data_IF_511075430834
#
_entry.id   IF_511075430834
#
_cell.length_a   1.000
_cell.length_b   1.000
_cell.length_c   1.000
_cell.angle_alpha   90.00
_cell.angle_beta   90.00
_cell.angle_gamma   90.00
#
_symmetry.space_group_name_H-M   'P 1'
#
loop_
_entity.id
_entity.type
_entity.pdbx_description
1 polymer ?
#
# COMPACT_ATOMS: atom_id res chain seq x y z
N UNK A 1 -54.39 21.99 0.02
CA UNK A 1 -54.11 20.53 -0.42
C UNK A 1 -54.14 19.76 -1.92
N UNK A 2 -53.58 19.62 -2.19
CA UNK A 2 -53.02 18.83 -4.03
C UNK A 2 -54.27 18.88 -4.76
N UNK A 3 -55.09 18.10 -4.27
CA UNK A 3 -56.74 17.76 -4.74
C UNK A 3 -57.80 19.13 -4.90
N UNK A 4 -57.96 19.91 -3.97
CA UNK A 4 -58.53 21.00 -4.07
C UNK A 4 -58.06 22.16 -4.90
N UNK A 5 -56.57 22.00 -5.39
CA UNK A 5 -55.94 23.17 -6.07
C UNK A 5 -55.79 22.19 -7.48
N UNK A 6 -55.94 21.31 -8.08
CA UNK A 6 -56.24 20.56 -9.40
C UNK A 6 -57.69 20.98 -9.52
N UNK A 7 -58.32 20.28 -8.65
CA UNK A 7 -59.83 20.87 -9.10
C UNK A 7 -60.48 22.21 -9.02
N UNK A 8 -59.64 23.30 -8.62
CA UNK A 8 -59.73 24.78 -9.17
C UNK A 8 -59.16 25.00 -10.57
N UNK A 9 -57.87 24.41 -10.92
CA UNK A 9 -57.41 24.46 -11.92
C UNK A 9 -58.13 24.05 -12.85
N UNK A 10 -58.89 22.75 -13.28
CA UNK A 10 -59.32 21.97 -13.84
C UNK A 10 -60.94 22.12 -13.88
N UNK A 11 -61.27 23.76 -13.21
CA UNK A 11 -62.64 23.95 -13.44
C UNK A 11 -63.34 23.91 -14.71
N UNK A 12 -64.94 23.55 -14.38
CA UNK A 12 -65.66 23.10 -15.37
C UNK A 12 -65.25 21.60 -16.55
N UNK A 13 -64.22 21.19 -16.22
CA UNK A 13 -64.19 19.65 -16.75
C UNK A 13 -64.31 18.30 -16.14
N UNK A 14 -64.67 17.12 -16.60
CA UNK A 14 -64.82 16.34 -16.02
C UNK A 14 -63.79 15.40 -15.01
N UNK A 15 -62.89 16.19 -15.11
CA UNK A 15 -61.41 15.61 -14.31
C UNK A 15 -61.47 16.30 -12.85
N UNK A 16 -61.66 17.91 -13.60
CA UNK A 16 -61.60 18.79 -12.12
C UNK A 16 -63.15 18.19 -11.36
N UNK A 17 -64.07 18.25 -11.30
CA UNK A 17 -65.19 17.16 -11.35
C UNK A 17 -65.15 16.10 -10.35
N UNK A 18 -64.13 15.05 -10.35
CA UNK A 18 -63.38 13.84 -10.16
C UNK A 18 -62.86 14.45 -8.95
N UNK A 19 -61.65 15.29 -9.21
CA UNK A 19 -60.65 15.81 -7.55
C UNK A 19 -61.69 16.83 -6.65
N UNK A 20 -62.39 17.28 -7.70
CA UNK A 20 -63.52 18.04 -6.38
C UNK A 20 -64.71 16.71 -5.84
N UNK A 21 -64.60 15.76 -6.24
CA UNK A 21 -65.71 14.84 -5.16
C UNK A 21 -64.36 14.13 -4.40
N UNK A 22 -63.19 13.90 -4.50
CA UNK A 22 -62.53 13.64 -3.53
C UNK A 22 -62.17 14.71 -2.93
N UNK A 23 -61.77 15.69 -3.06
CA UNK A 23 -61.80 17.21 -1.73
C UNK A 23 -62.59 17.06 -1.12
N UNK A 24 -64.21 16.77 -1.48
CA UNK A 24 -64.87 17.13 -0.88
C UNK A 24 -65.56 15.80 0.58
N UNK A 25 -64.94 14.79 -0.15
CA UNK A 25 -65.23 13.45 0.36
C UNK A 25 -64.07 13.59 1.66
N UNK A 26 -62.84 14.00 0.95
CA UNK A 26 -61.66 14.30 2.59
C UNK A 26 -61.93 15.10 3.37
N UNK A 27 -62.84 16.74 3.12
CA UNK A 27 -63.23 17.51 3.87
C UNK A 27 -64.44 17.59 4.59
N UNK A 28 -65.22 16.81 4.11
CA UNK A 28 -66.82 17.02 4.60
C UNK A 28 -67.39 15.68 5.65
N UNK A 29 -66.60 14.56 4.85
CA UNK A 29 -67.07 13.26 5.21
C UNK A 29 -65.92 12.78 6.50
N UNK A 30 -64.45 13.45 6.47
CA UNK A 30 -63.44 13.48 7.23
C UNK A 30 -62.54 11.94 6.39
N UNK A 31 -62.81 11.41 5.58
CA UNK A 31 -61.82 10.32 4.80
C UNK A 31 -60.79 9.97 4.55
N UNK A 32 -60.00 9.48 4.53
CA UNK A 32 -58.42 8.93 4.10
C UNK A 32 -58.41 9.26 3.15
N UNK A 33 -57.57 9.34 2.13
CA UNK A 33 -57.22 9.60 0.87
C UNK A 33 -57.55 8.20 -0.05
N UNK A 34 -57.09 7.25 0.53
CA UNK A 34 -57.67 5.87 0.00
C UNK A 34 -59.37 5.47 0.34
N UNK A 35 -60.06 6.02 1.31
CA UNK A 35 -61.22 6.16 1.14
C UNK A 35 -62.16 6.75 0.32
N UNK A 36 -61.34 7.95 0.34
CA UNK A 36 -62.19 9.16 -0.52
C UNK A 36 -62.33 8.53 -1.84
N UNK A 37 -61.73 7.61 -2.67
CA UNK A 37 -61.27 7.41 -3.98
C UNK A 37 -62.26 5.93 -3.78
N UNK A 38 -61.53 5.47 -3.00
CA UNK A 38 -62.11 3.76 -3.30
C UNK A 38 -62.68 3.20 -2.82
N UNK A 39 -63.67 4.09 -1.88
CA UNK A 39 -64.85 3.69 -0.80
C UNK A 39 -66.04 3.06 -1.59
N UNK A 40 -66.38 1.70 -1.19
CA UNK A 40 -67.32 1.51 -1.96
C UNK A 40 -69.03 1.62 -1.61
N UNK A 41 -69.07 2.70 -0.64
CA UNK A 41 -70.51 3.20 -0.93
C UNK A 41 -70.43 4.43 -1.28
N UNK A 42 -69.05 5.30 -1.01
CA UNK A 42 -69.29 6.81 -0.89
C UNK A 42 -67.79 7.08 -1.81
N UNK A 43 -66.93 6.22 -2.56
CA UNK A 43 -65.91 6.95 -2.94
C UNK A 43 -66.10 7.77 -4.16
N UNK A 44 -65.02 8.57 -4.49
CA UNK A 44 -65.20 9.28 -5.54
C UNK A 44 -65.22 8.20 -7.02
N UNK A 45 -64.71 7.52 -7.17
CA UNK A 45 -64.23 6.52 -8.67
C UNK A 45 -66.14 6.00 -8.92
N UNK A 46 -66.91 5.76 -7.89
CA UNK A 46 -67.88 5.69 -7.96
C UNK A 46 -68.95 6.46 -9.11
N UNK A 47 -68.13 7.78 -8.80
CA UNK A 47 -69.15 8.91 -9.67
C UNK A 47 -68.57 8.58 -10.96
N UNK A 48 -67.15 8.42 -11.48
CA UNK A 48 -66.39 8.25 -12.23
C UNK A 48 -65.92 7.10 -12.54
N UNK A 49 -66.54 6.08 -13.23
CA UNK A 49 -66.20 4.17 -13.02
C UNK A 49 -65.39 4.46 -14.31
N UNK A 50 -64.11 4.77 -14.61
CA UNK A 50 -63.35 4.59 -15.95
C UNK A 50 -61.87 4.12 -14.81
N UNK A 51 -61.37 2.60 -15.60
CA UNK A 51 -60.47 1.83 -15.17
C UNK A 51 -58.77 2.83 -15.32
N UNK A 52 -58.68 3.66 -16.04
CA UNK A 52 -57.67 4.66 -16.43
C UNK A 52 -57.90 5.29 -15.03
N UNK A 53 -58.53 6.45 -14.88
CA UNK A 53 -58.96 6.85 -13.07
C UNK A 53 -58.74 6.02 -12.01
N UNK A 54 -59.10 5.15 -12.26
CA UNK A 54 -58.89 3.86 -11.21
C UNK A 54 -57.28 3.94 -10.99
N UNK A 55 -56.68 2.79 -12.14
CA UNK A 55 -55.31 2.32 -12.14
C UNK A 55 -54.31 3.73 -11.84
N UNK A 56 -54.77 4.91 -12.62
CA UNK A 56 -53.68 6.10 -12.23
C UNK A 56 -53.62 6.74 -10.71
N UNK A 57 -54.92 6.38 -9.92
CA UNK A 57 -54.93 6.68 -8.88
C UNK A 57 -54.57 5.72 -7.56
N UNK A 58 -54.57 4.36 -7.98
CA UNK A 58 -53.65 3.27 -7.58
C UNK A 58 -52.54 3.41 -7.21
N UNK A 59 -51.70 3.96 -8.26
CA UNK A 59 -50.36 4.29 -8.47
C UNK A 59 -50.12 5.90 -7.69
N UNK A 60 -50.72 6.53 -7.84
CA UNK A 60 -50.74 7.79 -7.07
C UNK A 60 -50.43 7.26 -5.54
N UNK A 61 -51.84 6.73 -5.08
CA UNK A 61 -51.70 6.16 -3.50
C UNK A 61 -50.42 5.29 -3.40
N UNK A 62 -50.11 4.54 -4.04
CA UNK A 62 -48.90 4.30 -3.68
C UNK A 62 -47.58 4.64 -3.76
N UNK A 63 -47.38 5.61 -4.76
CA UNK A 63 -46.13 6.33 -4.94
C UNK A 63 -46.23 7.19 -3.76
N UNK A 64 -47.41 7.77 -3.32
CA UNK A 64 -47.19 8.91 -2.01
C UNK A 64 -47.35 8.06 -0.51
N UNK A 65 -47.31 6.32 -0.39
CA UNK A 65 -46.75 5.34 0.37
C UNK A 65 -45.54 5.38 0.40
N UNK A 66 -44.57 5.53 -0.55
CA UNK A 66 -43.41 5.56 -0.42
C UNK A 66 -43.01 6.97 0.14
N UNK A 67 -42.88 7.20 1.67
CA UNK A 67 -42.96 7.79 2.63
C UNK A 67 -41.43 8.41 3.24
N UNK A 68 -41.53 8.95 3.92
CA UNK A 68 -40.47 9.98 5.20
C UNK A 68 -39.14 8.55 5.28
N UNK A 69 -39.86 8.02 5.84
CA UNK A 69 -39.85 6.27 6.66
C UNK A 69 -38.86 5.51 5.84
N UNK A 70 -39.36 5.35 4.67
CA UNK A 70 -38.23 4.62 3.67
C UNK A 70 -36.99 5.41 3.45
N UNK A 71 -36.67 6.68 3.08
CA UNK A 71 -35.66 7.52 3.30
C UNK A 71 -34.53 7.59 4.28
N UNK A 72 -35.29 7.78 5.72
CA UNK A 72 -34.67 7.71 7.05
C UNK A 72 -34.22 6.50 7.17
N UNK A 73 -34.69 5.35 7.13
CA UNK A 73 -34.38 3.78 6.87
C UNK A 73 -32.92 3.75 5.98
N UNK A 74 -33.18 4.26 4.78
CA UNK A 74 -32.14 3.91 3.78
C UNK A 74 -30.86 4.92 4.28
N UNK A 75 -31.07 6.01 4.97
CA UNK A 75 -30.18 7.06 5.37
C UNK A 75 -29.20 6.15 7.05
N UNK A 76 -30.32 5.71 7.52
CA UNK A 76 -29.60 5.01 8.25
C UNK A 76 -28.63 3.47 7.97
N UNK A 77 -28.92 3.31 6.96
CA UNK A 77 -28.16 2.14 6.55
C UNK A 77 -26.67 2.40 5.68
N UNK A 78 -26.70 3.88 5.25
CA UNK A 78 -25.78 4.23 4.58
C UNK A 78 -24.65 5.14 5.40
N UNK A 79 -25.34 5.71 6.77
CA UNK A 79 -24.45 5.81 8.00
C UNK A 79 -23.91 4.74 8.47
N UNK A 80 -24.64 3.58 8.77
CA UNK A 80 -23.48 2.45 9.21
C UNK A 80 -22.71 2.01 8.17
N UNK A 81 -23.39 2.20 6.85
CA UNK A 81 -21.94 1.26 5.86
C UNK A 81 -20.76 2.66 5.65
N UNK A 82 -20.72 3.79 6.13
CA UNK A 82 -19.76 4.54 6.09
C UNK A 82 -19.29 4.43 7.41
N UNK A 83 -19.68 3.94 8.42
CA UNK A 83 -18.98 4.01 9.81
C UNK A 83 -18.43 2.04 9.69
N UNK A 84 -18.77 1.13 8.99
CA UNK A 84 -18.34 -0.08 8.49
C UNK A 84 -17.27 0.05 7.75
N UNK A 85 -17.10 1.05 7.01
CA UNK A 85 -16.16 1.53 6.20
C UNK A 85 -14.59 2.34 6.81
N UNK A 86 -15.15 3.08 7.53
CA UNK A 86 -14.25 3.72 8.38
C UNK A 86 -13.81 2.60 9.59
N UNK A 87 -14.44 1.65 10.36
CA UNK A 87 -13.55 0.41 11.01
C UNK A 87 -12.67 -0.43 9.90
N UNK A 88 -12.64 -0.77 9.09
CA UNK A 88 -11.91 -1.59 7.86
C UNK A 88 -10.95 -0.74 7.69
N UNK A 89 -10.99 0.81 7.28
CA UNK A 89 -9.82 1.80 7.19
C UNK A 89 -8.87 1.33 7.82
N UNK A 90 -9.38 1.50 9.66
CA UNK A 90 -8.44 1.62 10.77
C UNK A 90 -7.83 0.58 10.95
N UNK A 91 -8.45 -0.77 10.80
CA UNK A 91 -8.04 -2.23 10.79
C UNK A 91 -7.08 -2.17 10.02
N UNK A 92 -7.01 -2.14 8.78
CA UNK A 92 -6.11 -1.95 7.62
C UNK A 92 -4.92 -1.25 8.02
N UNK A 93 -4.79 -0.23 8.23
CA UNK A 93 -4.05 1.22 9.12
C UNK A 93 -3.36 0.31 9.79
N UNK A 94 -3.66 -0.14 10.97
CA UNK A 94 -3.27 -1.26 12.16
C UNK A 94 -2.75 -2.19 11.45
N UNK A 95 -3.02 -2.82 10.51
CA UNK A 95 -1.79 -4.21 10.16
C UNK A 95 -1.09 -4.24 9.57
N UNK A 96 -0.72 -2.68 8.47
CA UNK A 96 -0.09 -2.04 7.94
C UNK A 96 0.91 -1.46 8.70
N UNK A 97 0.79 -0.72 9.67
CA UNK A 97 1.32 0.01 10.47
C UNK A 97 3.14 -1.22 10.33
N UNK A 98 2.63 -2.57 11.08
CA UNK A 98 4.07 -3.14 11.49
C UNK A 98 4.86 -3.40 10.01
N UNK A 99 4.25 -3.90 9.15
CA UNK A 99 4.63 -3.37 7.79
C UNK A 99 5.31 -2.37 7.53
N UNK A 100 4.61 -1.14 7.84
CA UNK A 100 5.58 0.01 7.52
C UNK A 100 6.26 0.64 8.30
N UNK A 101 6.52 0.38 9.31
CA UNK A 101 7.70 0.41 10.31
C UNK A 101 8.55 -0.14 10.05
N UNK A 102 8.81 -1.37 9.40
CA UNK A 102 9.64 -2.29 8.92
C UNK A 102 10.19 -2.17 7.83
N UNK A 103 9.42 -1.32 6.95
CA UNK A 103 9.81 -1.00 5.92
C UNK A 103 11.16 0.16 6.27
N UNK A 104 10.45 1.11 6.75
CA UNK A 104 11.02 2.62 7.32
C UNK A 104 12.27 2.20 8.37
N UNK A 105 12.79 0.96 8.56
CA UNK A 105 13.71 0.75 9.27
C UNK A 105 14.41 0.17 8.13
N UNK A 106 14.13 -0.99 7.61
CA UNK A 106 14.76 -1.70 6.12
C UNK A 106 15.75 -0.19 5.84
N UNK A 107 14.70 0.76 5.07
CA UNK A 107 15.43 1.71 4.28
C UNK A 107 16.31 2.99 5.31
N UNK A 108 16.05 2.91 6.69
CA UNK A 108 16.85 3.83 7.48
C UNK A 108 17.89 3.40 7.80
N UNK A 109 18.22 2.22 8.19
CA UNK A 109 19.50 1.72 8.93
C UNK A 109 19.80 0.35 8.58
N UNK A 110 18.44 -0.93 8.85
CA UNK A 110 19.09 -1.95 8.62
C UNK A 110 19.43 -2.37 6.90
N UNK A 111 19.33 -2.49 5.80
CA UNK A 111 19.44 -2.13 4.49
C UNK A 111 21.01 -1.95 4.66
N UNK A 112 21.16 -0.19 4.82
CA UNK A 112 22.25 0.16 4.81
C UNK A 112 23.46 -0.39 5.54
N UNK A 113 23.14 -1.07 6.62
CA UNK A 113 24.13 -1.61 7.53
C UNK A 113 24.25 -3.17 7.00
N UNK A 114 23.43 -3.69 6.61
CA UNK A 114 23.97 -5.16 6.09
C UNK A 114 24.79 -4.88 4.47
N UNK A 115 24.57 -4.12 4.05
CA UNK A 115 25.20 -3.52 2.97
C UNK A 115 26.89 -3.06 3.13
N UNK A 116 26.63 -2.32 3.84
CA UNK A 116 28.16 -1.58 4.47
C UNK A 116 29.21 -2.79 5.56
N UNK A 117 28.17 -4.08 5.86
CA UNK A 117 29.15 -5.06 6.53
C UNK A 117 29.58 -5.99 5.34
N UNK A 118 28.78 -5.91 4.38
CA UNK A 118 28.96 -7.42 3.41
C UNK A 118 30.10 -6.80 2.45
N UNK A 119 30.10 -5.09 2.14
CA UNK A 119 31.50 -5.03 1.64
C UNK A 119 32.52 -4.57 2.63
N UNK A 120 32.33 -4.80 3.33
CA UNK A 120 33.62 -4.78 4.43
C UNK A 120 34.43 -5.99 4.64
N UNK A 121 33.20 -6.98 4.71
CA UNK A 121 33.60 -8.39 4.52
C UNK A 121 34.33 -9.06 3.36
N UNK A 122 33.86 -8.81 2.30
CA UNK A 122 34.32 -8.70 1.11
C UNK A 122 35.91 -8.31 1.01
N UNK A 123 36.03 -6.84 1.28
CA UNK A 123 37.15 -5.99 1.12
C UNK A 123 38.58 -7.17 1.86
N UNK A 124 37.85 -7.81 3.17
CA UNK A 124 38.62 -8.42 3.59
C UNK A 124 39.10 -9.89 3.23
N UNK A 125 38.08 -10.52 2.66
CA UNK A 125 38.15 -12.11 2.02
C UNK A 125 39.60 -11.69 0.74
N UNK A 126 38.97 -10.56 0.46
CA UNK A 126 40.26 -9.86 -1.44
C UNK A 126 41.45 -9.75 -0.36
N UNK A 127 41.59 -9.14 0.70
CA UNK A 127 42.70 -8.82 1.49
C UNK A 127 43.62 -9.98 1.48
N UNK A 128 42.98 -10.51 2.04
CA UNK A 128 43.60 -12.07 2.78
C UNK A 128 43.98 -13.08 1.43
N UNK A 129 42.94 -13.62 0.72
CA UNK A 129 43.02 -14.05 -0.56
C UNK A 129 44.77 -13.60 -0.97
N UNK A 130 44.54 -12.23 -1.79
CA UNK A 130 45.63 -11.42 -2.06
C UNK A 130 46.99 -11.77 -1.16
N UNK A 131 47.31 -11.76 -0.20
CA UNK A 131 48.38 -11.72 0.88
C UNK A 131 48.95 -13.26 1.34
N UNK A 132 47.92 -14.35 1.55
CA UNK A 132 48.30 -15.46 1.21
C UNK A 132 48.79 -16.36 0.10
N UNK A 133 48.23 -15.81 -1.64
CA UNK A 133 49.03 -15.94 -2.84
C UNK A 133 50.33 -14.90 -2.39
N UNK A 134 50.59 -14.11 -2.26
CA UNK A 134 52.05 -13.33 -2.00
C UNK A 134 53.10 -14.18 -1.19
N UNK A 135 52.44 -14.67 0.09
CA UNK A 135 53.00 -15.01 0.87
C UNK A 135 53.77 -16.88 0.39
N UNK A 136 52.80 -17.86 -0.37
CA UNK A 136 52.38 -18.64 -0.42
C UNK A 136 53.86 -18.80 -2.07
N UNK A 137 53.60 -17.82 -3.00
CA UNK A 137 54.68 -16.88 -3.62
C UNK A 137 56.23 -16.99 -3.68
N UNK A 138 56.34 -16.68 -2.37
CA UNK A 138 57.38 -16.19 -1.80
C UNK A 138 58.49 -17.57 -0.89
N UNK A 139 57.38 -18.23 -0.01
CA UNK A 139 57.80 -19.16 0.29
C UNK A 139 58.53 -20.48 -0.82
N UNK A 140 57.55 -20.48 -2.03
CA UNK A 140 58.45 -20.95 -3.34
C UNK A 140 59.67 -20.65 -3.63
N UNK A 141 59.80 -19.74 -3.63
CA UNK A 141 61.07 -19.00 -4.55
C UNK A 141 62.73 -19.28 -2.84
N UNK A 142 61.96 -19.09 -1.84
CA UNK A 142 63.17 -19.54 -0.95
C UNK A 142 63.42 -20.49 -0.63
N UNK A 143 62.53 -21.64 -0.87
CA UNK A 143 63.03 -23.08 -0.35
C UNK A 143 63.75 -23.93 -2.00
N UNK A 144 65.26 -22.97 -2.57
CA UNK A 144 66.16 -23.86 -3.07
C UNK A 144 66.68 -25.15 -2.49
N UNK A 145 65.83 -26.21 -2.80
CA UNK A 145 66.63 -28.03 -3.01
C UNK A 145 65.81 -28.82 -3.67
N UNK A 146 66.12 -29.34 -4.97
CA UNK A 146 65.69 -29.68 -6.20
C UNK A 146 65.56 -30.98 -5.80
N UNK A 147 64.78 -31.34 -4.07
CA UNK A 147 63.97 -32.74 -4.25
C UNK A 147 62.81 -33.14 -3.60
N UNK A 148 61.96 -31.99 -3.91
CA UNK A 148 60.38 -32.29 -3.22
C UNK A 148 59.62 -32.22 -5.05
N UNK A 149 59.93 -32.98 -6.04
CA UNK A 149 59.19 -33.26 -7.16
C UNK A 149 58.07 -33.92 -7.42
N UNK A 150 57.34 -34.19 -5.73
CA UNK A 150 56.14 -35.65 -5.63
C UNK A 150 55.08 -34.96 -5.38
N UNK A 151 55.03 -33.58 -4.52
CA UNK A 151 54.15 -33.18 -3.49
C UNK A 151 53.93 -31.65 -3.76
N UNK A 152 55.00 -31.45 -5.35
CA UNK A 152 54.67 -29.47 -5.67
C UNK A 152 53.48 -29.38 -6.30
N UNK A 153 52.34 -30.61 -7.34
CA UNK A 153 51.80 -30.48 -7.61
C UNK A 153 50.20 -30.25 -7.28
N UNK A 154 50.27 -30.80 -5.65
CA UNK A 154 49.10 -30.50 -4.96
C UNK A 154 49.15 -29.13 -4.71
N UNK A 155 50.68 -28.49 -3.97
CA UNK A 155 50.74 -26.97 -3.69
C UNK A 155 50.11 -25.86 -5.34
N UNK A 156 50.90 -26.17 -6.14
CA UNK A 156 50.78 -25.38 -7.23
C UNK A 156 49.32 -25.40 -7.74
N UNK A 157 48.29 -26.58 -7.40
CA UNK A 157 46.94 -26.66 -7.61
C UNK A 157 46.44 -25.83 -6.86
N UNK A 158 46.80 -25.63 -5.29
CA UNK A 158 46.31 -25.27 -4.72
C UNK A 158 46.52 -23.45 -4.57
N UNK A 159 47.29 -22.97 -5.27
CA UNK A 159 47.76 -21.72 -5.43
C UNK A 159 47.32 -21.32 -6.62
N UNK A 160 46.83 -22.44 -7.69
CA UNK A 160 46.13 -21.66 -9.12
C UNK A 160 44.29 -21.59 -8.77
N UNK A 161 43.90 -22.65 -7.56
CA UNK A 161 42.60 -22.21 -7.19
C UNK A 161 42.45 -21.22 -6.15
N UNK A 162 43.65 -20.34 -6.19
CA UNK A 162 43.49 -19.02 -5.13
C UNK A 162 44.66 -17.56 -5.90
N UNK A 163 43.91 -17.99 -7.81
CA UNK A 163 44.80 -17.74 -8.68
C UNK A 163 44.19 -15.93 -8.28
N UNK A 164 45.12 -15.08 -8.83
CA UNK A 164 44.45 -13.45 -8.78
C UNK A 164 43.55 -13.16 -9.90
N UNK A 165 43.57 -14.07 -10.84
CA UNK A 165 42.90 -13.87 -12.20
C UNK A 165 41.49 -13.96 -12.03
N UNK A 166 40.69 -14.55 -10.79
CA UNK A 166 39.27 -14.81 -10.72
C UNK A 166 39.10 -13.70 -9.49
N UNK A 167 39.89 -13.10 -8.76
CA UNK A 167 39.03 -12.18 -8.18
C UNK A 167 38.68 -10.93 -8.23
N UNK A 168 37.39 -10.48 -8.41
CA UNK A 168 37.00 -9.64 -8.02
C UNK A 168 37.20 -8.36 -7.50
N UNK A 169 37.93 -7.39 -7.55
CA UNK A 169 38.33 -6.06 -7.25
C UNK A 169 37.15 -5.62 -6.47
N UNK A 170 37.67 -5.64 -4.74
CA UNK A 170 36.53 -5.13 -3.65
C UNK A 170 35.82 -3.76 -4.68
N UNK A 171 36.52 -2.59 -5.17
CA UNK A 171 35.77 -1.33 -5.86
C UNK A 171 34.36 -1.83 -6.32
N UNK A 172 34.41 -2.89 -7.65
CA UNK A 172 33.76 -3.33 -8.78
C UNK A 172 32.40 -4.19 -7.21
N UNK A 173 32.82 -4.45 -6.36
CA UNK A 173 31.88 -4.98 -6.14
C UNK A 173 30.76 -4.18 -5.02
N UNK A 174 31.69 -3.04 -4.16
CA UNK A 174 31.28 -1.68 -3.87
C UNK A 174 30.87 -1.27 -4.44
N UNK A 175 30.38 -1.16 -5.24
CA UNK A 175 29.77 0.25 -6.73
C UNK A 175 28.31 -0.82 -6.71
N UNK A 176 28.76 -2.19 -7.07
CA UNK A 176 27.47 -2.63 -7.09
C UNK A 176 26.18 -2.98 -6.20
N UNK A 177 27.15 -3.36 -4.85
CA UNK A 177 25.91 -3.06 -3.74
C UNK A 177 25.35 -1.31 -3.25
N UNK A 178 26.36 -0.94 -3.85
CA UNK A 178 26.39 0.50 -3.45
C UNK A 178 25.03 0.86 -4.49
N UNK A 179 25.07 0.45 -5.40
CA UNK A 179 23.40 1.10 -6.33
C UNK A 179 22.04 0.20 -5.67
N UNK A 180 22.53 -1.14 -5.42
CA UNK A 180 21.39 -1.74 -4.32
C UNK A 180 20.80 -1.29 -3.87
N UNK A 181 21.45 -0.60 -3.07
CA UNK A 181 21.01 0.37 -1.46
C UNK A 181 20.40 1.35 -2.07
N UNK A 182 20.73 2.06 -2.89
CA UNK A 182 19.85 3.06 -3.73
C UNK A 182 18.85 2.83 -4.33
N UNK A 183 18.33 1.75 -5.63
CA UNK A 183 17.69 1.20 -6.01
C UNK A 183 16.24 0.24 -5.19
N UNK A 184 16.76 -0.21 -4.03
CA UNK A 184 15.83 -0.54 -2.47
C UNK A 184 15.51 0.54 -1.54
N UNK A 185 16.37 1.93 -1.56
CA UNK A 185 16.00 2.84 -0.84
C UNK A 185 14.60 3.53 -1.39
N UNK A 186 14.97 3.51 -2.56
CA UNK A 186 14.10 4.35 -3.79
C UNK A 186 12.78 3.27 -4.26
N UNK A 187 12.71 1.76 -3.94
CA UNK A 187 11.42 1.29 -4.25
C UNK A 187 10.83 0.95 -2.70
N UNK A 188 11.35 0.95 -1.55
CA UNK A 188 10.73 0.86 -0.55
C UNK A 188 10.10 2.30 0.49
N UNK A 189 10.77 3.13 -0.30
CA UNK A 189 10.03 4.19 -0.04
C UNK A 189 8.70 4.77 -0.94
N UNK A 190 8.93 4.36 -2.40
CA UNK A 190 7.62 4.55 -3.01
C UNK A 190 6.63 3.92 -2.22
N UNK A 191 6.71 2.62 -2.03
CA UNK A 191 5.67 1.73 -1.37
C UNK A 191 5.24 2.15 -0.19
N UNK A 192 6.29 2.41 0.64
CA UNK A 192 5.94 2.90 1.93
C UNK A 192 5.03 4.33 2.26
N UNK A 193 5.26 5.15 0.96
CA UNK A 193 4.16 6.13 1.37
C UNK A 193 2.99 5.63 0.69
N UNK A 194 3.21 5.10 -0.30
CA UNK A 194 1.48 4.63 -0.97
C UNK A 194 1.03 4.30 -0.30
N UNK A 195 1.43 3.11 0.93
CA UNK A 195 0.88 2.71 2.19
C UNK A 195 0.27 3.84 3.09
N UNK A 196 1.19 4.70 3.19
CA UNK A 196 0.74 5.60 4.66
C UNK A 196 -0.02 6.83 4.45
N UNK A 197 0.56 7.37 2.96
CA UNK A 197 -0.17 8.27 2.26
C UNK A 197 -1.50 8.69 1.24
N UNK A 198 -1.19 7.69 0.52
CA UNK A 198 -1.88 7.09 -0.83
C UNK A 198 -0.88 7.78 -2.10
N UNK A 199 -1.75 8.41 -2.81
CA UNK A 199 -1.21 9.39 -4.23
C UNK A 199 -0.58 10.86 -4.05
N UNK A 200 -0.05 10.95 -2.62
CA UNK A 200 0.83 12.25 -2.40
C UNK A 200 1.96 12.56 -2.87
N UNK A 201 2.43 12.46 -4.01
CA UNK A 201 3.12 12.98 -5.00
C UNK A 201 4.90 13.84 -4.25
N UNK A 202 4.08 15.04 -3.87
CA UNK A 202 4.98 15.85 -3.44
C UNK A 202 5.66 15.38 -2.08
N UNK A 203 4.93 14.30 -1.18
CA UNK A 203 5.45 13.49 -0.24
C UNK A 203 6.30 12.85 -0.71
N UNK A 204 5.60 11.99 -1.10
CA UNK A 204 6.56 10.49 -1.95
C UNK A 204 8.17 11.58 -2.55
N UNK A 205 8.22 12.70 -3.01
CA UNK A 205 9.61 13.08 -3.65
C UNK A 205 10.37 13.55 -2.36
N UNK A 206 9.92 14.30 -1.21
CA UNK A 206 10.47 14.60 0.10
C UNK A 206 10.77 13.64 1.14
N UNK A 207 10.16 12.61 1.11
CA UNK A 207 10.28 11.35 1.63
C UNK A 207 11.90 10.52 0.95
N UNK A 208 11.28 10.49 -0.50
CA UNK A 208 12.16 9.83 -1.06
C UNK A 208 13.84 10.70 -1.23
N UNK A 209 13.99 12.15 -0.73
CA UNK A 209 15.14 12.74 -0.68
C UNK A 209 16.14 12.50 0.42
N UNK A 210 14.84 12.90 1.07
CA UNK A 210 15.57 12.33 3.28
C UNK A 210 15.83 11.02 2.82
N UNK A 211 15.15 10.33 2.41
CA UNK A 211 15.50 8.70 3.17
C UNK A 211 16.37 8.08 1.74
N UNK A 212 16.90 8.53 0.73
CA UNK A 212 17.77 8.13 0.00
C UNK A 212 19.24 8.54 0.62
N UNK A 213 19.15 9.87 0.66
CA UNK A 213 19.82 10.62 1.31
C UNK A 213 20.63 10.23 2.87
N UNK A 214 19.95 9.79 3.50
CA UNK A 214 19.82 9.03 5.15
C UNK A 214 20.71 7.26 5.13
N UNK A 215 20.26 6.97 3.75
CA UNK A 215 20.52 5.34 3.42
C UNK A 215 21.85 5.25 3.02
N UNK A 216 21.82 6.48 2.02
CA UNK A 216 23.12 6.38 1.44
C UNK A 216 24.43 6.70 2.13
N UNK A 217 24.11 7.39 2.88
CA UNK A 217 25.30 8.46 3.69
C UNK A 217 26.12 7.20 5.10
N UNK A 218 24.73 6.44 5.73
CA UNK A 218 24.70 5.33 6.59
C UNK A 218 25.21 4.69 5.79
N UNK A 219 25.05 3.72 4.81
CA UNK A 219 25.85 3.08 3.84
C UNK A 219 27.56 3.24 4.25
N UNK A 220 27.90 4.67 3.45
CA UNK A 220 29.01 5.50 2.92
C UNK A 220 29.97 5.14 4.46
N UNK A 221 29.24 5.40 5.38
CA UNK A 221 30.09 5.73 7.02
C UNK A 221 30.13 4.44 7.30
N UNK A 222 29.26 3.12 7.08
CA UNK A 222 29.85 1.93 7.80
C UNK A 222 30.69 0.98 7.19
N UNK A 223 30.43 1.13 5.76
CA UNK A 223 30.97 0.69 4.71
C UNK A 223 32.67 1.16 5.61
N UNK A 224 32.88 2.30 5.00
CA UNK A 224 34.22 3.33 5.81
C UNK A 224 35.13 2.22 7.10
N UNK A 225 34.19 2.35 7.86
CA UNK A 225 34.29 1.98 9.22
C UNK A 225 34.24 0.41 9.04
N UNK A 226 33.70 -0.56 8.49
CA UNK A 226 33.84 -1.74 8.67
C UNK A 226 35.54 -2.28 7.82
N UNK A 227 35.23 -1.79 6.54
CA UNK A 227 36.19 -2.15 6.41
C UNK A 227 37.58 -1.82 6.86
N UNK A 228 37.97 -0.36 7.35
CA UNK A 228 39.04 -0.04 8.01
C UNK A 228 39.19 -0.92 8.92
N UNK A 229 38.23 -1.34 10.04
CA UNK A 229 38.16 -1.99 10.59
C UNK A 229 38.93 -3.78 10.79
N UNK A 230 37.88 -4.21 9.53
CA UNK A 230 38.67 -5.71 8.61
C UNK A 230 40.05 -5.39 8.13
N UNK A 231 40.41 -4.04 7.42
CA UNK A 231 41.76 -4.11 7.09
C UNK A 231 42.74 -3.89 8.11
N UNK A 232 42.24 -3.71 9.44
CA UNK A 232 43.51 -3.66 10.48
C UNK A 232 43.36 -5.25 10.93
N UNK A 233 41.97 -5.70 11.12
CA UNK A 233 42.43 -7.09 11.91
C UNK A 233 43.26 -8.35 10.67
N UNK A 234 42.88 -8.07 9.43
CA UNK A 234 43.81 -8.73 8.48
C UNK A 234 45.29 -8.35 8.46
N UNK A 235 45.54 -7.22 8.99
CA UNK A 235 47.21 -6.90 9.16
C UNK A 235 47.60 -7.62 10.73
N UNK A 236 46.68 -7.41 11.57
CA UNK A 236 47.57 -8.02 12.96
C UNK A 236 47.61 -9.85 12.54
N UNK A 237 46.50 -10.55 11.82
CA UNK A 237 46.38 -11.87 11.84
C UNK A 237 47.39 -12.19 10.78
N UNK A 238 48.51 -11.57 10.19
CA UNK A 238 49.52 -11.52 9.39
C UNK A 238 51.03 -11.32 9.92
N UNK A 239 50.82 -10.58 11.52
CA UNK A 239 51.78 -10.10 12.16
C UNK A 239 52.35 -10.80 13.19
N UNK A 240 51.28 -11.90 13.55
CA UNK A 240 51.61 -13.25 14.54
C UNK A 240 51.74 -12.83 15.65
N UNK A 241 50.73 -11.27 16.04
CA UNK A 241 50.39 -11.06 17.44
C UNK A 241 49.42 -11.32 18.20
N UNK A 242 48.96 -12.25 17.79
CA UNK A 242 47.82 -12.61 18.88
C UNK A 242 47.76 -13.97 19.20
N UNK A 243 48.60 -15.03 19.96
CA UNK A 243 48.76 -15.78 20.40
C UNK A 243 48.84 -15.26 22.32
#
# INVERSE_FOLDING_TARGET
MAFSSVSKTLEGTPSGNFFKAVDTNIRQLGMGINEALFNPKNGAILSYPSPLIESSMEVLLESSRKGPSIVSQSLISISTYIERIHKVSERLKDLLAEVISSMKAQISFLTPAIAGIVVGISAMVVNIIVKLNMSLSVTSFEGGSADVAGSAGGLTALVDLFSVNGIIPSYWFQLVVGIYVVELAFVLTILQNGIENGSDKINEQYLLGKNLGKSFLLYAIIAFIVTLLFTFMAQGILQGELV
#
